data_IF_229520988411
#
_entry.id   IF_229520988411
#
_cell.length_a   1.000
_cell.length_b   1.000
_cell.length_c   1.000
_cell.angle_alpha   90.00
_cell.angle_beta   90.00
_cell.angle_gamma   90.00
#
_symmetry.space_group_name_H-M   'P 1'
#
loop_
_entity.id
_entity.type
_entity.pdbx_description
1 polymer ?
#
# COMPACT_ATOMS: atom_id res chain seq x y z
N UNK A 1 -40.76 -18.66 -9.71
CA UNK A 1 -39.74 -19.84 -9.76
C UNK A 1 -38.92 -20.09 -11.08
N UNK A 2 -37.72 -19.55 -10.87
CA UNK A 2 -36.49 -19.50 -10.13
C UNK A 2 -35.68 -18.52 -10.57
N UNK A 3 -35.13 -17.59 -9.67
CA UNK A 3 -34.01 -16.47 -10.24
C UNK A 3 -32.70 -17.23 -10.80
N UNK A 4 -32.84 -17.60 -12.13
CA UNK A 4 -31.28 -18.17 -12.19
C UNK A 4 -30.19 -16.95 -12.17
N UNK A 5 -28.94 -17.47 -11.07
CA UNK A 5 -27.86 -16.76 -10.92
C UNK A 5 -27.68 -15.36 -11.57
N UNK A 6 -27.60 -14.52 -10.32
CA UNK A 6 -27.01 -13.46 -10.26
C UNK A 6 -25.24 -14.53 -10.32
N UNK A 7 -24.78 -14.01 -12.00
CA UNK A 7 -23.41 -14.39 -12.16
C UNK A 7 -22.54 -13.32 -10.93
N UNK A 8 -22.14 -14.00 -9.91
CA UNK A 8 -21.00 -13.79 -9.26
C UNK A 8 -20.02 -13.99 -10.10
N UNK A 9 -19.58 -12.98 -10.73
CA UNK A 9 -18.66 -13.02 -11.47
C UNK A 9 -17.00 -12.50 -10.39
N UNK A 10 -17.11 -14.07 -9.53
CA UNK A 10 -15.83 -14.07 -8.76
C UNK A 10 -15.06 -14.47 -9.99
N UNK A 11 -14.81 -14.01 -11.21
CA UNK A 11 -13.82 -13.74 -11.89
C UNK A 11 -12.43 -12.87 -11.86
N UNK A 12 -11.48 -13.88 -10.67
CA UNK A 12 -10.42 -14.21 -11.01
C UNK A 12 -9.38 -12.69 -11.26
N UNK A 13 -9.15 -11.92 -10.91
CA UNK A 13 -8.02 -10.91 -11.57
C UNK A 13 -7.07 -10.13 -10.35
N UNK A 14 -6.30 -10.83 -9.65
CA UNK A 14 -5.01 -10.86 -8.64
C UNK A 14 -5.40 -9.24 -8.05
N UNK A 15 -6.14 -8.69 -7.07
CA UNK A 15 -6.61 -7.82 -7.08
C UNK A 15 -4.90 -7.29 -6.18
N UNK A 16 -4.07 -6.22 -6.62
CA UNK A 16 -2.93 -5.97 -6.13
C UNK A 16 -3.11 -5.21 -5.40
N UNK A 17 -1.83 -5.16 -4.12
CA UNK A 17 -1.82 -5.07 -2.60
C UNK A 17 -0.98 -3.75 -2.38
N UNK A 18 -1.37 -2.79 -2.41
CA UNK A 18 -0.32 -1.67 -1.76
C UNK A 18 -0.10 -1.65 -0.19
N UNK A 19 1.43 -2.70 0.11
CA UNK A 19 1.61 -2.65 1.43
C UNK A 19 2.41 -0.89 1.69
N UNK A 20 2.25 -1.04 3.16
CA UNK A 20 2.29 1.09 3.53
C UNK A 20 3.13 0.15 4.98
N UNK A 21 4.66 -0.57 4.82
CA UNK A 21 5.21 -0.16 6.55
C UNK A 21 5.16 1.24 6.78
N UNK A 22 4.60 1.62 7.71
CA UNK A 22 3.98 2.92 8.51
C UNK A 22 5.48 3.23 9.64
N UNK A 23 5.26 4.88 9.09
CA UNK A 23 6.57 5.17 9.79
C UNK A 23 6.63 5.20 11.72
N UNK A 24 7.25 4.61 12.09
CA UNK A 24 6.87 5.10 13.68
C UNK A 24 6.97 6.39 14.28
N UNK A 25 7.84 7.59 13.21
CA UNK A 25 7.50 8.82 13.59
C UNK A 25 6.62 9.43 13.32
N UNK A 26 5.90 9.95 14.19
CA UNK A 26 4.60 10.25 13.96
C UNK A 26 4.67 12.14 13.31
N UNK A 27 5.85 12.45 12.99
CA UNK A 27 5.35 13.74 12.05
C UNK A 27 5.44 13.66 10.86
N UNK A 28 5.82 12.38 10.28
CA UNK A 28 5.76 11.55 9.04
C UNK A 28 4.19 11.31 8.72
N UNK A 29 3.47 10.81 9.87
CA UNK A 29 2.23 10.24 9.36
C UNK A 29 1.23 11.08 8.71
N UNK A 30 1.13 12.11 8.77
CA UNK A 30 0.30 12.95 7.93
C UNK A 30 0.47 12.96 6.78
N UNK A 31 1.99 13.44 6.46
CA UNK A 31 2.33 12.97 5.27
C UNK A 31 2.42 11.85 3.95
N UNK A 32 2.58 10.86 4.93
CA UNK A 32 1.83 9.29 4.22
C UNK A 32 0.75 9.21 4.58
N UNK A 33 -0.23 9.64 5.18
CA UNK A 33 -1.98 9.32 5.10
C UNK A 33 -2.08 10.52 3.99
N UNK A 34 -1.86 11.35 3.67
CA UNK A 34 -2.10 12.38 2.55
C UNK A 34 -1.79 11.69 1.00
N UNK A 35 -0.72 10.99 1.14
CA UNK A 35 0.08 10.05 0.31
C UNK A 35 -1.18 9.00 -0.07
N UNK A 36 -1.45 8.18 0.84
CA UNK A 36 -2.34 6.59 0.81
C UNK A 36 -3.90 7.95 0.15
N UNK A 37 -4.34 8.78 0.59
CA UNK A 37 -5.72 8.87 0.43
C UNK A 37 -5.38 9.48 -1.72
N UNK A 38 -4.28 10.32 -1.74
CA UNK A 38 -4.18 10.74 -3.02
C UNK A 38 -3.85 8.78 -3.66
N UNK A 39 -3.13 8.09 -3.41
CA UNK A 39 -2.82 6.42 -4.33
C UNK A 39 -4.85 6.28 -4.39
N UNK A 40 -5.21 5.57 -3.08
CA UNK A 40 -6.27 5.28 -3.36
C UNK A 40 -7.32 5.89 -4.60
N UNK A 41 -7.20 7.29 -4.60
CA UNK A 41 -8.37 7.54 -5.50
C UNK A 41 -7.25 7.81 -6.88
N UNK A 42 -6.13 7.55 -7.09
CA UNK A 42 -5.73 7.29 -8.48
C UNK A 42 -5.68 5.74 -8.60
N UNK A 43 -5.72 4.59 -7.90
CA UNK A 43 -5.45 3.03 -8.11
C UNK A 43 -6.83 2.56 -8.54
N UNK A 44 -7.97 3.21 -7.78
CA UNK A 44 -9.49 2.61 -7.93
C UNK A 44 -9.63 1.66 -6.65
N UNK A 45 -10.41 0.62 -6.89
CA UNK A 45 -10.72 -0.65 -6.66
C UNK A 45 -9.95 -1.67 -7.22
N UNK A 46 -8.97 -1.24 -7.98
CA UNK A 46 -8.17 -2.49 -8.39
C UNK A 46 -7.29 -2.79 -7.23
N UNK A 47 -7.32 -1.81 -6.36
CA UNK A 47 -5.60 -2.26 -5.69
C UNK A 47 -5.95 -1.90 -4.20
N UNK A 48 -5.71 -3.15 -3.28
CA UNK A 48 -6.13 -2.82 -1.55
C UNK A 48 -4.80 -1.99 -1.43
N UNK A 49 -4.70 -1.17 -0.19
CA UNK A 49 -3.92 -0.13 0.17
C UNK A 49 -4.17 -0.84 1.28
N UNK A 50 -2.79 -1.41 2.25
CA UNK A 50 -3.26 -1.98 4.00
C UNK A 50 -1.82 -1.40 4.13
N UNK A 51 -2.11 -0.85 5.57
CA UNK A 51 -1.07 -0.26 6.42
C UNK A 51 -0.75 -1.27 7.03
N UNK A 52 0.53 -1.48 7.29
CA UNK A 52 1.42 -2.08 8.48
C UNK A 52 2.13 -1.37 9.36
N UNK A 53 1.98 -1.88 11.16
CA UNK A 53 2.87 -1.29 12.39
C UNK A 53 3.72 -2.55 12.17
N UNK A 54 4.59 -2.06 12.63
CA UNK A 54 5.36 -2.71 13.13
C UNK A 54 5.58 -3.34 14.22
N UNK A 55 4.85 -2.65 15.25
CA UNK A 55 4.15 -3.16 16.49
C UNK A 55 3.02 -4.16 16.26
N UNK A 56 1.93 -4.24 15.04
CA UNK A 56 0.94 -5.52 15.25
C UNK A 56 1.57 -6.68 14.60
N UNK A 57 2.46 -6.91 13.28
CA UNK A 57 2.82 -7.43 12.35
C UNK A 57 4.50 -7.37 12.64
N UNK A 58 5.41 -7.35 13.26
CA UNK A 58 6.59 -7.53 13.65
C UNK A 58 7.20 -8.64 12.52
N UNK A 59 7.07 -9.76 11.89
CA UNK A 59 7.22 -10.81 11.48
C UNK A 59 7.57 -10.08 10.11
N UNK A 60 6.20 -9.61 9.36
CA UNK A 60 6.13 -9.17 7.37
C UNK A 60 7.12 -8.15 8.00
N UNK A 61 7.30 -6.84 8.99
CA UNK A 61 8.61 -5.97 8.26
C UNK A 61 10.18 -6.86 8.18
N UNK A 62 10.38 -7.82 8.95
CA UNK A 62 11.22 -8.91 8.69
C UNK A 62 11.42 -9.82 8.13
N UNK A 63 10.32 -9.87 7.57
CA UNK A 63 10.13 -10.88 5.89
C UNK A 63 10.44 -9.92 4.83
N UNK A 64 10.11 -8.78 4.68
CA UNK A 64 10.31 -7.96 3.65
C UNK A 64 11.40 -7.05 3.94
N UNK A 65 12.50 -7.11 5.03
CA UNK A 65 13.78 -6.94 5.40
C UNK A 65 13.56 -5.19 4.91
N UNK A 66 12.71 -4.56 6.03
CA UNK A 66 11.96 -3.30 5.67
C UNK A 66 12.98 -2.24 7.06
N UNK A 67 13.97 -2.13 6.02
CA UNK A 67 15.24 -1.50 6.84
C UNK A 67 15.07 0.60 7.19
N UNK A 68 14.24 0.95 6.32
CA UNK A 68 13.83 2.44 6.63
C UNK A 68 12.32 2.69 6.44
N UNK A 69 12.47 3.57 6.72
CA UNK A 69 10.51 3.47 6.76
C UNK A 69 9.97 5.24 6.52
N UNK A 70 9.03 5.78 5.97
CA UNK A 70 8.10 4.77 5.45
C UNK A 70 8.64 3.72 4.23
N UNK A 71 8.17 3.27 3.45
CA UNK A 71 8.00 1.54 3.22
C UNK A 71 6.67 1.41 2.07
N UNK A 72 6.92 1.62 0.89
CA UNK A 72 5.45 1.28 -0.11
C UNK A 72 5.60 0.04 -1.03
N UNK A 73 5.57 -1.10 -1.23
CA UNK A 73 5.17 -2.14 -1.97
C UNK A 73 4.02 -2.77 -2.14
N UNK A 74 4.22 -2.80 -3.46
CA UNK A 74 2.93 -3.21 -3.92
C UNK A 74 3.36 -4.69 -4.66
N UNK A 75 2.35 -5.33 -4.52
CA UNK A 75 2.24 -7.23 -4.69
C UNK A 75 1.20 -7.06 -4.95
N UNK A 76 1.33 -8.55 -6.05
CA UNK A 76 0.35 -8.97 -6.70
C UNK A 76 0.32 -10.11 -7.22
N UNK A 77 -0.37 -11.16 -6.76
CA UNK A 77 -0.20 -12.69 -6.58
C UNK A 77 0.91 -13.15 -5.98
N UNK A 78 1.79 -12.30 -4.82
CA UNK A 78 2.52 -12.81 -3.82
C UNK A 78 3.88 -12.64 -4.52
N UNK A 79 3.62 -11.37 -6.05
CA UNK A 79 5.20 -11.23 -6.20
C UNK A 79 4.92 -9.79 -6.11
N UNK A 80 6.25 -9.58 -5.67
CA UNK A 80 6.67 -8.17 -5.81
C UNK A 80 6.54 -7.19 -6.96
N UNK A 81 5.83 -6.17 -7.31
CA UNK A 81 5.85 -5.20 -8.59
C UNK A 81 6.78 -4.32 -8.29
N UNK A 82 6.71 -3.41 -7.43
CA UNK A 82 7.67 -2.25 -6.80
C UNK A 82 7.62 -1.80 -5.79
N UNK A 83 8.39 -1.34 -4.80
CA UNK A 83 9.35 -1.36 -3.59
C UNK A 83 9.58 0.54 -3.69
N UNK A 84 9.46 1.35 -2.99
CA UNK A 84 9.92 2.70 -2.56
C UNK A 84 9.81 2.57 -1.48
N UNK A 85 11.01 2.96 -0.57
CA UNK A 85 11.58 3.21 0.25
C UNK A 85 11.89 4.75 0.54
N UNK A 86 10.99 5.38 1.90
CA UNK A 86 11.26 6.49 1.68
C UNK A 86 9.77 7.15 1.62
N UNK A 87 9.79 8.04 2.10
CA UNK A 87 8.56 9.20 1.53
C UNK A 87 9.34 9.78 -0.28
N UNK A 88 8.20 9.47 -1.17
CA UNK A 88 8.96 10.16 -2.44
C UNK A 88 8.42 11.63 -2.22
N UNK A 89 9.39 12.28 -2.23
CA UNK A 89 9.75 13.69 -2.07
C UNK A 89 8.33 14.61 -3.09
N UNK A 90 7.60 15.12 -2.53
CA UNK A 90 7.05 15.79 -3.26
C UNK A 90 7.31 16.90 -3.47
N UNK A 91 8.56 17.34 -4.45
CA UNK A 91 9.06 18.59 -4.43
C UNK A 91 9.36 19.21 -3.85
N UNK A 92 10.32 19.01 -2.93
CA UNK A 92 10.48 20.57 -2.27
C UNK A 92 11.15 21.55 -3.10
N UNK A 93 10.86 22.59 -3.02
CA UNK A 93 11.14 23.87 -4.12
C UNK A 93 12.57 23.74 -3.26
N UNK A 94 13.70 23.28 -3.79
CA UNK A 94 15.20 23.30 -3.45
C UNK A 94 15.25 24.97 -3.35
N UNK A 95 14.90 25.89 -2.18
CA UNK A 95 15.59 27.22 -1.85
C UNK A 95 16.91 27.48 -1.76
N UNK A 96 17.66 27.86 -3.16
CA UNK A 96 18.98 28.25 -3.30
C UNK A 96 18.28 30.13 -3.73
#
# INVERSE_FOLDING_TARGET
>A
MNPDRKKTHVSDTASAVLLIFMPVDATLRPSVMALIERLRGHLGTGVRVMKLDETAHPDIFRSFEITQLPTFVLIRQGIELWRQEGLPEATSPSVV
#
